data_IF_624903413530
#
_entry.id   IF_624903413530
#
_cell.length_a   1.000
_cell.length_b   1.000
_cell.length_c   1.000
_cell.angle_alpha   90.00
_cell.angle_beta   90.00
_cell.angle_gamma   90.00
#
_symmetry.space_group_name_H-M   'P 1'
#
loop_
_entity.id
_entity.type
_entity.pdbx_description
1 polymer ?
#
# COMPACT_ATOMS: atom_id res chain seq x y z
N UNK A 1 7.18 -23.77 -6.68
CA UNK A 1 7.41 -24.62 -6.32
C UNK A 1 7.51 -23.69 -4.36
N UNK A 2 6.62 -23.37 -3.89
CA UNK A 2 6.75 -22.56 -2.87
C UNK A 2 6.04 -23.13 -1.39
N UNK A 3 5.75 -24.43 -0.89
CA UNK A 3 4.55 -24.66 -0.17
C UNK A 3 5.42 -24.64 1.38
N UNK A 4 6.26 -24.53 1.32
CA UNK A 4 7.27 -24.48 2.75
C UNK A 4 7.00 -23.30 3.83
N UNK A 5 6.62 -22.08 3.16
CA UNK A 5 5.98 -21.04 4.05
C UNK A 5 4.91 -20.76 4.66
N UNK A 6 4.21 -21.51 4.54
CA UNK A 6 2.65 -20.56 4.34
C UNK A 6 2.42 -21.77 5.98
N UNK A 7 3.25 -22.32 6.93
CA UNK A 7 3.28 -23.09 7.62
C UNK A 7 3.86 -22.92 9.08
N UNK A 8 4.55 -22.17 9.58
CA UNK A 8 5.02 -20.94 10.41
C UNK A 8 4.31 -20.82 11.66
N UNK A 9 3.86 -21.72 12.66
CA UNK A 9 2.36 -21.01 13.56
C UNK A 9 3.29 -20.29 14.73
N UNK A 10 4.48 -20.09 14.57
CA UNK A 10 5.10 -19.37 15.41
C UNK A 10 5.75 -17.55 15.39
N UNK A 11 5.36 -17.95 13.33
CA UNK A 11 5.67 -16.54 12.64
C UNK A 11 4.48 -15.14 13.23
N UNK A 12 5.86 -14.18 14.05
CA UNK A 12 4.70 -12.99 14.47
C UNK A 12 5.05 -12.01 13.99
N UNK A 13 6.15 -11.77 13.36
CA UNK A 13 6.49 -11.14 12.16
C UNK A 13 7.34 -11.53 11.47
N UNK A 14 7.48 -10.46 10.12
CA UNK A 14 7.47 -10.57 9.01
C UNK A 14 8.33 -9.58 8.44
N UNK A 15 9.31 -9.26 7.20
CA UNK A 15 9.68 -8.05 6.82
C UNK A 15 9.95 -8.61 5.57
N UNK A 16 9.36 -7.89 4.22
CA UNK A 16 9.14 -7.91 2.86
C UNK A 16 9.77 -7.01 1.95
N UNK A 17 10.38 -7.08 1.40
CA UNK A 17 11.46 -6.34 1.05
C UNK A 17 11.51 -7.00 -1.36
N UNK A 18 11.11 -5.46 -1.74
CA UNK A 18 11.05 -5.43 -3.67
C UNK A 18 10.04 -6.60 -3.80
N UNK A 19 10.31 -7.20 -4.85
CA UNK A 19 9.47 -7.70 -5.62
C UNK A 19 8.84 -9.15 -5.07
N UNK A 20 8.73 -9.37 -4.11
CA UNK A 20 8.53 -10.54 -3.27
C UNK A 20 7.35 -9.89 -2.39
N UNK A 21 6.86 -8.93 -2.49
CA UNK A 21 5.17 -8.06 -1.34
C UNK A 21 4.30 -8.82 -2.36
N UNK A 22 4.39 -9.03 -3.92
CA UNK A 22 2.99 -9.13 -4.77
C UNK A 22 2.38 -10.74 -3.62
N UNK A 23 4.00 -11.45 -4.14
CA UNK A 23 3.61 -12.77 -3.54
C UNK A 23 2.84 -13.23 -2.24
N UNK A 24 3.59 -12.73 -1.24
CA UNK A 24 3.03 -12.21 0.31
C UNK A 24 2.16 -12.14 0.36
N UNK A 25 1.60 -10.90 -0.31
CA UNK A 25 -0.28 -10.38 -0.24
C UNK A 25 -0.73 -11.30 -0.91
N UNK A 26 -0.28 -12.05 -1.57
CA UNK A 26 -1.34 -13.75 -1.91
C UNK A 26 -1.18 -14.47 -1.87
N UNK A 27 -0.52 -14.71 -0.70
CA UNK A 27 -0.69 -15.89 -0.11
C UNK A 27 -0.74 -15.59 1.56
N UNK A 28 -1.17 -14.04 1.42
CA UNK A 28 -2.22 -13.71 2.78
C UNK A 28 -3.62 -13.86 2.19
N UNK A 29 -4.02 -13.28 0.97
CA UNK A 29 -5.29 -13.20 0.79
C UNK A 29 -5.74 -15.43 0.48
N UNK A 30 -6.80 -15.13 1.29
CA UNK A 30 -7.72 -16.75 1.27
C UNK A 30 -8.12 -16.59 -0.58
N UNK A 31 -8.14 -17.25 -1.07
CA UNK A 31 -8.69 -17.50 -2.63
C UNK A 31 -10.01 -18.03 -2.19
N UNK A 32 -11.24 -17.28 -2.40
CA UNK A 32 -12.58 -16.78 -2.15
C UNK A 32 -12.98 -18.41 -2.82
N UNK A 33 -12.44 -18.55 -4.12
CA UNK A 33 -13.03 -20.18 -4.91
C UNK A 33 -12.90 -21.47 -3.48
N UNK A 34 -11.89 -21.37 -2.88
CA UNK A 34 -11.70 -22.29 -1.72
C UNK A 34 -13.28 -22.57 -0.67
N UNK A 35 -13.44 -21.20 -0.08
CA UNK A 35 -14.59 -21.38 0.73
C UNK A 35 -15.90 -22.00 0.71
N UNK A 36 -16.13 -22.58 -0.45
CA UNK A 36 -17.47 -23.15 -0.37
C UNK A 36 -17.13 -24.99 0.02
N UNK A 37 -15.98 -25.30 -0.01
CA UNK A 37 -15.14 -26.69 0.29
C UNK A 37 -15.16 -26.95 2.34
N UNK A 38 -15.07 -25.52 2.71
CA UNK A 38 -14.41 -25.63 4.33
C UNK A 38 -15.25 -25.31 4.73
N UNK A 39 -15.72 -26.04 6.45
CA UNK A 39 -16.37 -25.52 7.46
C UNK A 39 -16.22 -24.50 8.30
N UNK A 40 -16.57 -23.25 8.13
CA UNK A 40 -16.09 -21.99 8.47
C UNK A 40 -15.31 -21.94 9.88
N UNK A 41 -15.41 -22.53 10.52
CA UNK A 41 -14.78 -22.98 11.82
C UNK A 41 -13.13 -23.07 11.49
N UNK A 42 -12.75 -23.48 9.88
CA UNK A 42 -11.53 -23.94 9.89
C UNK A 42 -10.35 -23.02 8.79
N UNK A 43 -10.70 -22.08 8.47
CA UNK A 43 -10.45 -21.22 7.19
C UNK A 43 -9.21 -21.08 7.49
N UNK A 44 -8.25 -21.64 6.27
CA UNK A 44 -7.15 -22.17 6.07
C UNK A 44 -6.46 -20.30 5.86
N UNK A 45 -6.03 -19.94 7.08
CA UNK A 45 -5.31 -18.96 7.41
C UNK A 45 -3.63 -19.26 7.45
N UNK A 46 -2.69 -18.37 6.94
CA UNK A 46 -1.37 -18.42 6.66
C UNK A 46 -1.17 -17.58 7.66
N UNK A 47 0.00 -18.26 8.58
CA UNK A 47 0.87 -17.38 9.55
C UNK A 47 -0.38 -16.23 10.46
N UNK A 48 -1.46 -17.47 11.05
CA UNK A 48 -2.45 -17.31 11.87
C UNK A 48 -1.59 -16.27 12.88
N UNK A 49 -0.52 -16.28 13.38
CA UNK A 49 -0.01 -16.03 14.64
C UNK A 49 1.10 -14.59 14.49
N UNK A 50 0.91 -14.21 13.10
CA UNK A 50 1.14 -13.07 12.44
C UNK A 50 0.54 -12.10 12.85
N UNK A 51 1.36 -11.17 13.42
CA UNK A 51 1.07 -9.97 14.26
C UNK A 51 1.47 -8.39 14.39
N UNK A 52 2.85 -8.41 13.07
CA UNK A 52 3.76 -7.29 12.60
C UNK A 52 3.83 -7.53 10.95
N UNK A 53 3.80 -6.86 10.38
CA UNK A 53 4.63 -6.95 8.95
C UNK A 53 5.38 -5.78 8.75
N UNK A 54 6.32 -5.79 8.06
CA UNK A 54 6.91 -4.90 7.68
C UNK A 54 7.60 -4.59 5.93
N UNK A 55 7.42 -3.86 5.27
CA UNK A 55 6.57 -3.96 3.61
C UNK A 55 7.88 -2.61 3.84
N UNK A 56 8.66 -2.86 2.40
CA UNK A 56 9.49 -2.28 1.62
C UNK A 56 9.56 -2.24 0.07
N UNK A 57 7.90 -1.80 -0.39
CA UNK A 57 7.61 -2.25 -1.98
C UNK A 57 7.44 -1.30 -2.49
N UNK A 58 7.08 -1.80 -3.90
CA UNK A 58 6.32 -0.50 -4.78
C UNK A 58 4.90 -0.99 -5.17
N UNK A 59 4.07 0.41 -5.16
CA UNK A 59 2.30 0.15 -5.19
C UNK A 59 2.09 0.17 -6.60
N UNK A 60 1.04 0.02 -6.81
CA UNK A 60 0.44 0.71 -8.30
C UNK A 60 0.17 1.57 -8.16
N UNK A 61 0.56 2.69 -8.88
CA UNK A 61 -0.10 3.88 -9.07
C UNK A 61 -1.43 4.05 -9.30
N UNK A 62 -1.74 5.24 -8.99
CA UNK A 62 -2.88 5.63 -9.23
C UNK A 62 -3.58 6.45 -10.62
N UNK A 63 -2.37 6.82 -11.47
CA UNK A 63 -2.76 6.76 -12.86
C UNK A 63 -3.24 5.64 -14.05
N UNK A 64 -3.89 6.08 -14.50
CA UNK A 64 -4.12 4.18 -15.54
C UNK A 64 -3.22 5.03 -16.66
N UNK A 65 -2.44 6.24 -16.81
CA UNK A 65 -1.11 5.99 -18.16
C UNK A 65 -0.14 5.53 -17.57
N UNK A 66 0.02 5.26 -16.11
CA UNK A 66 1.33 4.89 -15.63
C UNK A 66 1.76 3.31 -15.78
N UNK A 67 3.00 2.95 -16.46
CA UNK A 67 3.34 1.86 -16.54
C UNK A 67 3.27 1.02 -15.22
N UNK A 68 2.40 0.27 -14.90
CA UNK A 68 2.80 -0.59 -13.34
C UNK A 68 3.38 -1.74 -13.88
N UNK A 69 4.46 -2.19 -12.71
CA UNK A 69 4.88 -3.28 -13.15
C UNK A 69 4.68 -4.17 -12.71
N UNK A 70 4.06 -5.57 -12.82
CA UNK A 70 3.76 -7.01 -12.49
C UNK A 70 4.16 -7.52 -11.09
N UNK A 71 4.49 -6.59 -10.65
CA UNK A 71 5.51 -6.80 -8.94
C UNK A 71 5.30 -5.68 -8.27
N UNK A 72 4.23 -4.77 -8.79
CA UNK A 72 3.68 -3.52 -7.78
C UNK A 72 2.48 -4.49 -7.28
N UNK A 73 2.40 -3.79 -5.61
CA UNK A 73 1.42 -4.26 -5.30
C UNK A 73 0.20 -3.50 -5.15
N UNK A 74 -1.16 -3.93 -5.69
CA UNK A 74 -2.79 -3.23 -5.66
C UNK A 74 -3.15 -3.05 -3.96
N UNK A 75 -2.66 -1.47 -3.38
CA UNK A 75 -3.03 -1.17 -2.23
C UNK A 75 -4.53 -2.19 -1.59
N UNK A 76 -5.67 -2.30 -2.70
CA UNK A 76 -6.32 -2.70 -2.45
C UNK A 76 -6.52 -3.73 -1.96
N UNK A 77 -5.88 -5.30 -2.79
CA UNK A 77 -5.17 -6.33 -2.21
C UNK A 77 -4.94 -6.28 -0.67
N UNK A 78 -3.78 -5.33 -0.40
CA UNK A 78 -3.49 -5.32 0.83
C UNK A 78 -4.25 -5.28 1.47
N UNK A 79 -5.60 -4.16 1.84
CA UNK A 79 -6.55 -3.58 2.85
C UNK A 79 -7.61 -4.75 2.49
N UNK A 80 -7.89 -5.67 1.64
CA UNK A 80 -8.49 -6.68 1.96
C UNK A 80 -7.71 -8.09 2.60
N UNK A 81 -6.90 -8.37 2.53
CA UNK A 81 -5.85 -8.98 3.22
C UNK A 81 -6.07 -8.81 4.65
N UNK A 82 -5.86 -7.52 4.86
CA UNK A 82 -5.59 -6.98 6.32
C UNK A 82 -7.11 -7.08 7.08
N UNK A 83 -8.21 -7.02 6.02
CA UNK A 83 -9.77 -6.82 7.04
C UNK A 83 -10.01 -8.19 7.07
N UNK A 84 -9.90 -9.48 5.95
CA UNK A 84 -9.75 -10.96 5.98
C UNK A 84 -8.94 -11.49 7.44
N UNK A 85 -7.72 -10.68 7.49
CA UNK A 85 -7.51 -11.07 8.91
C UNK A 85 -7.76 -10.85 10.33
N UNK A 86 -8.54 -9.69 10.38
CA UNK A 86 -9.24 -8.88 11.32
C UNK A 86 -10.73 -9.68 11.73
N UNK A 87 -11.15 -9.92 10.43
CA UNK A 87 -12.53 -10.60 10.54
C UNK A 87 -12.12 -11.92 11.37
N UNK A 88 -11.11 -13.01 10.83
CA UNK A 88 -10.80 -13.60 11.24
C UNK A 88 -10.16 -14.09 12.59
N UNK A 89 -10.15 -12.86 13.24
CA UNK A 89 -9.17 -12.77 14.55
C UNK A 89 -7.89 -13.39 14.71
N UNK A 90 -7.01 -13.13 13.60
CA UNK A 90 -5.68 -12.82 13.61
C UNK A 90 -5.36 -11.71 12.85
N UNK A 91 -5.46 -10.51 13.56
CA UNK A 91 -5.54 -9.30 13.30
C UNK A 91 -4.18 -8.59 13.01
N UNK A 92 -3.69 -7.87 12.21
CA UNK A 92 -2.01 -7.33 11.89
C UNK A 92 -2.26 -6.12 13.00
N UNK A 93 -2.07 -6.43 14.13
CA UNK A 93 -1.51 -5.31 14.80
C UNK A 93 -0.77 -4.09 14.43
N UNK A 94 0.55 -4.24 13.94
CA UNK A 94 1.63 -3.21 13.64
C UNK A 94 1.88 -3.59 11.67
N UNK A 95 1.26 -2.56 11.02
CA UNK A 95 2.25 -2.54 9.54
C UNK A 95 3.01 -1.26 9.90
N UNK A 96 4.45 -1.65 9.22
CA UNK A 96 5.60 -0.62 9.27
C UNK A 96 6.09 -0.46 7.56
N UNK A 97 5.90 0.78 7.23
CA UNK A 97 6.03 0.92 5.55
C UNK A 97 7.16 1.89 5.65
N UNK A 98 8.06 1.54 4.75
CA UNK A 98 9.63 2.32 5.21
C UNK A 98 10.33 1.81 3.20
N UNK A 99 10.52 3.04 2.39
CA UNK A 99 11.01 3.32 1.15
C UNK A 99 9.94 2.54 0.51
N UNK A 100 8.50 2.59 0.62
CA UNK A 100 7.78 2.00 -0.23
C UNK A 100 7.23 3.85 -1.53
N UNK A 101 6.83 2.65 -2.56
CA UNK A 101 7.22 3.48 -4.14
C UNK A 101 5.35 3.67 -4.25
N UNK A 102 5.29 4.86 -4.79
CA UNK A 102 3.85 5.17 -5.26
C UNK A 102 2.91 5.50 -4.20
N UNK A 103 3.36 5.33 -3.27
CA UNK A 103 2.21 5.77 -1.60
C UNK A 103 2.26 7.14 -0.84
N UNK A 104 1.55 7.47 -1.48
CA UNK A 104 1.16 8.70 -0.88
C UNK A 104 0.37 9.06 0.78
N UNK A 105 0.49 10.39 1.05
CA UNK A 105 -0.41 10.35 2.84
C UNK A 105 -1.52 9.72 2.85
N UNK A 106 -2.37 10.07 1.69
CA UNK A 106 -3.97 10.02 1.58
C UNK A 106 -4.06 7.92 1.80
N UNK A 107 -3.20 7.64 0.78
CA UNK A 107 -3.31 6.42 0.93
C UNK A 107 -2.61 5.79 1.85
N UNK A 108 -1.87 6.20 2.69
CA UNK A 108 -1.36 5.71 4.29
C UNK A 108 -2.44 5.72 5.26
N UNK A 109 -2.99 6.96 5.69
CA UNK A 109 -4.57 6.97 5.77
C UNK A 109 -5.30 6.15 6.08
N UNK A 110 -5.57 5.57 4.69
CA UNK A 110 -6.44 4.38 4.61
C UNK A 110 -6.44 2.92 5.30
N UNK A 111 -4.80 2.82 5.17
CA UNK A 111 -4.48 1.61 5.60
C UNK A 111 -4.24 2.26 7.81
N UNK A 112 -4.12 3.38 8.04
CA UNK A 112 -4.56 3.58 9.45
C UNK A 112 -6.16 3.38 10.05
N UNK A 113 -7.24 3.48 8.98
CA UNK A 113 -8.46 2.58 9.20
C UNK A 113 -8.53 1.12 9.91
N UNK A 114 -7.59 0.65 9.04
CA UNK A 114 -7.77 -1.31 9.04
C UNK A 114 -6.83 -1.19 10.46
N UNK A 115 -5.93 -0.98 10.24
CA UNK A 115 -4.57 -1.21 11.81
C UNK A 115 -4.28 -0.13 11.95
N UNK A 116 -4.08 -1.23 13.80
CA UNK A 116 -3.92 -0.36 15.02
C UNK A 116 -2.74 0.81 15.09
N UNK A 117 -1.51 0.62 14.70
CA UNK A 117 -0.21 0.91 14.05
C UNK A 117 0.69 0.99 13.21
N UNK A 118 0.25 1.99 12.60
CA UNK A 118 0.85 2.40 11.08
C UNK A 118 1.83 3.06 11.22
N UNK A 119 3.37 2.67 11.22
CA UNK A 119 4.80 3.38 10.82
C UNK A 119 5.07 3.18 9.61
N UNK A 120 4.61 5.08 9.06
CA UNK A 120 5.23 5.48 7.71
C UNK A 120 6.60 6.52 7.88
N UNK A 121 7.62 6.33 6.59
CA UNK A 121 8.85 6.72 7.10
C UNK A 121 8.16 7.98 6.40
N UNK A 122 7.04 8.97 5.79
CA UNK A 122 6.65 9.90 4.80
C UNK A 122 7.30 10.26 4.02
N UNK A 123 8.25 9.36 3.46
CA UNK A 123 9.12 9.33 2.06
C UNK A 123 7.52 9.06 0.67
N UNK A 124 6.98 10.42 -0.10
CA UNK A 124 6.72 10.17 -0.61
C UNK A 124 7.54 9.96 -2.57
N UNK A 125 7.05 8.84 -3.34
CA UNK A 125 8.01 8.90 -4.43
C UNK A 125 7.47 8.16 -5.18
N UNK A 126 7.95 8.14 -6.56
CA UNK A 126 7.03 7.76 -7.82
C UNK A 126 5.69 8.14 -8.40
N UNK A 127 5.46 9.72 -7.71
CA UNK A 127 4.93 10.61 -8.50
C UNK A 127 5.58 11.63 -8.91
N UNK A 128 6.04 11.10 -10.56
CA UNK A 128 6.53 12.16 -11.60
C UNK A 128 5.27 13.23 -11.34
N UNK A 129 6.05 14.36 -10.81
CA UNK A 129 5.18 15.85 -11.23
C UNK A 129 6.09 16.02 -13.19
N UNK A 130 5.13 15.84 -13.77
CA UNK A 130 5.46 16.56 -15.03
C UNK A 130 5.62 18.23 -14.73
N UNK A 131 7.16 18.22 -14.68
CA UNK A 131 6.93 19.66 -14.76
C UNK A 131 7.03 19.89 -16.12
N UNK A 132 5.76 20.76 -16.01
CA UNK A 132 5.44 21.60 -17.37
C UNK A 132 6.46 22.69 -17.72
N UNK A 133 6.87 21.84 -18.73
CA UNK A 133 8.31 23.22 -19.23
C UNK A 133 7.30 24.16 -19.63
N UNK A 134 6.75 25.14 -19.38
CA UNK A 134 6.25 26.54 -19.67
C UNK A 134 7.57 27.01 -20.85
N UNK A 135 6.80 26.82 -21.79
CA UNK A 135 7.82 27.13 -22.89
C UNK A 135 7.98 28.71 -23.02
N UNK A 136 9.01 29.40 -22.39
CA UNK A 136 9.78 30.62 -22.59
C UNK A 136 9.55 31.40 -23.87
N UNK A 137 8.94 31.62 -24.44
CA UNK A 137 8.43 32.51 -25.16
C UNK A 137 8.74 33.83 -24.84
N UNK A 138 10.25 34.43 -24.90
CA UNK A 138 10.30 35.85 -24.31
C UNK A 138 9.36 37.31 -24.59
N UNK A 139 9.14 37.50 -23.78
CA UNK A 139 8.74 38.92 -23.80
C UNK A 139 9.12 39.71 -22.89
N UNK A 140 10.82 40.78 -22.24
CA UNK A 140 10.78 41.62 -21.31
C UNK A 140 10.10 42.90 -21.26
N UNK A 141 9.67 42.49 -19.85
CA UNK A 141 9.45 44.09 -19.31
C UNK A 141 9.10 44.00 -18.25
N UNK A 142 9.31 43.71 -16.94
CA UNK A 142 9.45 45.05 -15.43
C UNK A 142 8.75 44.10 -14.78
N UNK A 143 9.62 43.83 -13.64
CA UNK A 143 9.39 43.32 -11.86
C UNK A 143 7.61 43.64 -11.08
N UNK A 144 7.48 42.71 -10.35
CA UNK A 144 6.85 43.02 -8.89
C UNK A 144 7.04 41.53 -8.80
N UNK A 145 7.63 41.35 -7.28
CA UNK A 145 7.42 40.91 -6.01
C UNK A 145 6.86 39.95 -5.16
N UNK A 146 7.02 38.69 -4.90
CA UNK A 146 6.79 37.73 -4.01
C UNK A 146 6.08 36.43 -4.14
N UNK A 147 6.81 35.59 -4.15
CA UNK A 147 6.33 34.37 -3.74
C UNK A 147 5.14 33.42 -2.49
N UNK A 148 4.83 32.87 -3.60
CA UNK A 148 3.86 31.48 -2.73
C UNK A 148 5.05 29.95 -2.75
N UNK A 149 4.89 29.19 -2.03
CA UNK A 149 5.12 27.61 -2.18
C UNK A 149 3.45 27.43 -2.63
N UNK A 150 3.24 26.48 -4.02
CA UNK A 150 2.03 25.49 -4.07
C UNK A 150 1.99 24.90 -2.68
N UNK A 151 1.33 25.03 -1.99
CA UNK A 151 0.66 23.85 -0.91
C UNK A 151 -0.26 23.17 -1.89
N UNK A 152 0.04 21.70 -1.95
CA UNK A 152 -1.01 20.69 -2.53
C UNK A 152 -1.52 20.34 -1.98
N UNK A 153 -3.16 21.12 -1.73
CA UNK A 153 -4.08 20.84 -1.00
C UNK A 153 -4.97 19.74 -1.89
N UNK A 154 -4.94 18.55 -1.04
CA UNK A 154 -6.04 17.60 -1.71
C UNK A 154 -7.38 17.87 -1.05
N UNK A 155 -8.17 18.43 -2.35
CA UNK A 155 -9.53 18.96 -2.14
C UNK A 155 -10.52 17.64 -1.87
N UNK A 156 -11.07 17.44 -0.87
CA UNK A 156 -12.14 16.60 -0.59
C UNK A 156 -13.13 17.22 -1.09
N UNK A 157 -13.65 16.38 -2.07
CA UNK A 157 -15.58 16.47 -2.59
C UNK A 157 -16.22 15.50 -1.95
N UNK A 158 -17.13 15.92 -1.01
CA UNK A 158 -17.83 15.14 -0.16
C UNK A 158 -19.58 15.13 -1.17
N UNK A 159 -19.28 14.68 -1.92
CA UNK A 159 -21.15 14.82 -2.76
C UNK A 159 -22.01 13.77 -1.49
N UNK A 160 -22.64 14.86 -0.71
CA UNK A 160 -24.27 14.70 -0.38
C UNK A 160 -25.30 14.02 -1.39
#
# INVERSE_FOLDING_TARGET
>A
MVHSLGNLPALSYIRVESHSGVLFVDALLMDYDDMDRVDAENLPLYFRSLVSISLSVSFEAKNPDAQNDAEDIILAMLQDCLIQRYECGAEIQKLSLYNCYCLDACRVRELEYIVVDVNWDGIEQGFECEEEEEGSEGYDLQATALGKPAQSTCTYIANT
#
